data_IF_399950984412
#
_entry.id   IF_399950984412
#
_cell.length_a   1.000
_cell.length_b   1.000
_cell.length_c   1.000
_cell.angle_alpha   90.00
_cell.angle_beta   90.00
_cell.angle_gamma   90.00
#
_symmetry.space_group_name_H-M   'P 1'
#
loop_
_entity.id
_entity.type
_entity.pdbx_description
1 polymer ?
#
# COMPACT_ATOMS: atom_id res chain seq x y z
N UNK A 1 21.51 5.62 16.90
CA UNK A 1 21.52 5.54 15.55
C UNK A 1 21.38 7.17 15.13
N UNK A 2 22.13 7.75 14.15
CA UNK A 2 22.13 9.04 13.76
C UNK A 2 20.56 8.97 12.97
N UNK A 3 19.94 10.48 13.06
CA UNK A 3 18.75 10.49 11.83
C UNK A 3 18.97 10.37 10.83
N UNK A 4 17.82 10.39 9.95
CA UNK A 4 18.14 10.21 8.42
C UNK A 4 19.20 9.08 7.96
N UNK A 5 19.51 7.87 9.16
CA UNK A 5 20.51 6.80 8.19
C UNK A 5 20.19 5.78 7.49
N UNK A 6 20.72 5.11 6.56
CA UNK A 6 20.66 4.54 5.96
C UNK A 6 19.60 3.49 6.45
N UNK A 7 19.57 2.64 7.75
CA UNK A 7 19.06 1.84 8.16
C UNK A 7 17.37 2.57 8.44
N UNK A 8 17.12 3.93 8.80
CA UNK A 8 15.53 4.07 8.71
C UNK A 8 15.04 3.94 6.93
N UNK A 9 15.49 4.33 5.89
CA UNK A 9 15.15 4.85 4.81
C UNK A 9 14.73 2.45 4.08
N UNK A 10 16.23 2.08 4.41
CA UNK A 10 15.97 1.10 4.16
C UNK A 10 14.81 -0.15 5.10
N UNK A 11 14.84 0.19 6.83
CA UNK A 11 13.49 -0.05 7.21
C UNK A 11 12.01 0.11 6.81
N UNK A 12 11.87 1.44 5.79
CA UNK A 12 10.27 2.32 5.62
C UNK A 12 10.32 1.81 4.52
N UNK A 13 10.93 1.20 3.37
CA UNK A 13 10.60 -0.08 2.43
C UNK A 13 10.16 -1.30 2.81
N UNK A 14 11.47 -2.04 3.57
CA UNK A 14 11.53 -3.75 4.22
C UNK A 14 9.92 -3.39 4.78
N UNK A 15 9.15 -2.74 6.01
CA UNK A 15 8.30 -2.81 7.23
C UNK A 15 7.06 -2.35 6.13
N UNK A 16 7.26 -1.49 4.72
CA UNK A 16 6.21 -1.01 4.27
C UNK A 16 5.35 -1.83 3.21
N UNK A 17 6.32 -2.60 2.68
CA UNK A 17 6.13 -3.88 1.86
C UNK A 17 5.79 -5.09 2.57
N UNK A 18 6.26 -5.13 3.58
CA UNK A 18 5.87 -6.19 4.59
C UNK A 18 4.55 -6.08 5.17
N UNK A 19 4.14 -4.78 5.51
CA UNK A 19 2.73 -4.49 6.16
C UNK A 19 1.80 -4.84 5.04
N UNK A 20 2.11 -4.26 3.77
CA UNK A 20 1.32 -4.31 2.40
C UNK A 20 0.67 -5.67 1.71
N UNK A 21 2.29 -6.44 1.82
CA UNK A 21 1.86 -7.88 1.19
C UNK A 21 0.82 -9.00 2.38
N UNK A 22 1.50 -8.47 3.27
CA UNK A 22 0.58 -9.68 5.05
C UNK A 22 -0.95 -8.82 4.33
N UNK A 23 -1.35 -7.70 4.32
CA UNK A 23 -3.49 -7.29 4.43
C UNK A 23 -3.71 -7.89 3.06
N UNK A 24 -2.91 -7.46 1.77
CA UNK A 24 -3.53 -7.56 0.35
C UNK A 24 -3.35 -9.42 0.27
N UNK A 25 -2.50 -10.48 0.46
CA UNK A 25 -2.57 -11.52 0.48
C UNK A 25 -3.69 -12.55 0.79
N UNK A 26 -3.73 -11.76 1.85
CA UNK A 26 -4.48 -12.36 3.66
C UNK A 26 -6.17 -11.86 3.50
N UNK A 27 -6.40 -10.85 2.93
CA UNK A 27 -7.48 -10.22 2.94
C UNK A 27 -8.73 -11.14 2.77
N UNK A 28 -8.76 -11.93 0.81
CA UNK A 28 -9.63 -12.29 0.63
C UNK A 28 -10.36 -13.62 1.29
N UNK A 29 -8.77 -14.08 1.81
CA UNK A 29 -8.96 -15.32 2.13
C UNK A 29 -9.33 -15.54 4.11
N UNK A 30 -9.03 -14.08 4.72
CA UNK A 30 -9.45 -14.07 5.93
C UNK A 30 -11.23 -13.82 5.75
N UNK A 31 -11.88 -12.70 4.46
CA UNK A 31 -13.01 -12.71 4.66
C UNK A 31 -13.95 -14.20 4.51
N UNK A 32 -13.37 -14.76 3.23
CA UNK A 32 -14.16 -15.96 2.91
C UNK A 32 -14.28 -16.84 4.72
N UNK A 33 -13.31 -16.69 5.77
CA UNK A 33 -13.22 -17.67 6.75
C UNK A 33 -14.39 -17.11 7.97
N UNK A 34 -14.67 -15.88 7.80
CA UNK A 34 -15.80 -15.08 8.78
C UNK A 34 -17.14 -15.46 7.96
N UNK A 35 -17.28 -15.92 6.87
CA UNK A 35 -18.39 -16.72 5.85
C UNK A 35 -18.72 -15.07 5.22
N UNK A 36 -18.29 -14.45 4.82
CA UNK A 36 -18.81 -13.49 3.60
C UNK A 36 -18.82 -13.66 2.70
N UNK A 37 -20.19 -13.81 1.46
CA UNK A 37 -20.20 -14.28 0.23
C UNK A 37 -18.93 -14.11 -0.64
N UNK A 38 -19.41 -14.20 -1.91
CA UNK A 38 -18.13 -13.64 -2.57
C UNK A 38 -18.39 -12.87 -3.50
N UNK A 39 -19.74 -12.05 -3.57
CA UNK A 39 -20.37 -10.62 -3.72
C UNK A 39 -19.91 -9.58 -2.66
N UNK A 40 -19.96 -9.85 -1.37
CA UNK A 40 -19.68 -9.42 -0.25
C UNK A 40 -17.59 -9.03 -0.34
N UNK A 41 -16.83 -9.96 -0.20
CA UNK A 41 -15.61 -9.82 -0.74
C UNK A 41 -15.07 -9.29 -1.71
N UNK A 42 -15.91 -9.65 -3.06
CA UNK A 42 -15.32 -8.04 -4.49
C UNK A 42 -16.17 -7.09 -3.78
N UNK A 43 -17.25 -6.66 -2.96
CA UNK A 43 -17.32 -5.25 -2.93
C UNK A 43 -16.43 -4.59 -2.00
N UNK A 44 -16.20 -5.67 -1.09
CA UNK A 44 -14.69 -4.93 0.34
C UNK A 44 -13.43 -4.65 -1.06
N UNK A 45 -12.69 -5.68 -1.29
CA UNK A 45 -11.95 -5.53 -1.69
C UNK A 45 -11.87 -4.70 -3.10
N UNK A 46 -13.02 -4.68 -3.93
CA UNK A 46 -13.03 -3.25 -5.48
C UNK A 46 -13.47 -2.45 -4.63
N UNK A 47 -13.70 -1.72 -3.35
CA UNK A 47 -13.64 -0.61 -2.75
C UNK A 47 -12.13 0.06 -2.84
N UNK A 48 -11.36 -0.60 -2.13
CA UNK A 48 -10.01 -0.11 -2.23
C UNK A 48 -9.57 0.99 -3.62
N UNK A 49 -9.23 0.28 -5.02
CA UNK A 49 -9.42 1.11 -6.19
C UNK A 49 -9.79 2.60 -5.90
N UNK A 50 -10.99 2.15 -5.87
CA UNK A 50 -12.28 3.45 -5.80
C UNK A 50 -11.88 4.80 -4.93
N UNK A 51 -11.16 4.02 -4.04
CA UNK A 51 -11.19 5.35 -3.20
C UNK A 51 -9.63 5.74 -3.35
N UNK A 52 -8.79 4.84 -3.66
CA UNK A 52 -7.51 5.47 -4.52
C UNK A 52 -7.08 6.40 -5.22
N UNK A 53 -8.03 6.22 -6.17
CA UNK A 53 -8.25 7.24 -7.47
C UNK A 53 -8.46 8.67 -6.55
N UNK A 54 -9.34 8.86 -5.48
CA UNK A 54 -9.34 10.29 -4.88
C UNK A 54 -8.05 10.18 -4.16
N UNK A 55 -7.66 9.09 -3.19
CA UNK A 55 -6.72 9.94 -1.97
C UNK A 55 -5.24 9.83 -2.46
N UNK A 56 -4.86 9.07 -3.42
CA UNK A 56 -3.64 9.56 -4.06
C UNK A 56 -3.04 10.68 -4.50
N UNK A 57 -4.36 11.71 -5.77
CA UNK A 57 -3.84 12.76 -6.12
C UNK A 57 -4.00 14.08 -4.68
N UNK A 58 -5.38 13.78 -3.82
CA UNK A 58 -5.51 14.73 -2.49
C UNK A 58 -3.96 14.47 -1.81
N UNK A 59 -3.77 13.43 -1.45
CA UNK A 59 -2.61 13.29 -0.61
C UNK A 59 -0.87 14.16 -1.29
N UNK A 60 -0.89 13.77 -2.76
CA UNK A 60 0.16 14.48 -3.32
C UNK A 60 -0.46 15.63 -3.19
N UNK A 61 -1.35 16.34 -3.50
CA UNK A 61 -1.91 17.65 -3.41
C UNK A 61 -1.12 18.35 -2.00
N UNK A 62 -1.43 17.38 -0.69
CA UNK A 62 -1.71 17.64 0.53
C UNK A 62 0.37 17.98 0.99
N UNK A 63 1.18 17.46 0.32
CA UNK A 63 2.09 17.07 0.42
C UNK A 63 3.19 17.76 -0.28
N UNK A 64 2.57 18.27 -1.38
CA UNK A 64 2.87 19.74 -2.26
C UNK A 64 2.84 20.88 -0.94
N UNK A 65 1.25 20.79 -0.59
CA UNK A 65 1.09 21.90 -0.19
C UNK A 65 1.75 22.52 1.15
N UNK A 66 1.88 21.34 1.93
CA UNK A 66 2.54 21.52 3.11
C UNK A 66 4.43 21.62 3.05
N UNK A 67 4.93 20.78 1.53
CA UNK A 67 6.10 20.92 1.39
C UNK A 67 6.83 19.90 2.28
N UNK A 68 5.69 18.74 2.59
CA UNK A 68 6.69 17.78 3.78
C UNK A 68 5.72 16.31 3.17
N UNK A 69 6.34 15.50 2.42
CA UNK A 69 5.32 14.02 2.24
C UNK A 69 5.56 13.35 3.40
N UNK A 70 6.70 13.64 4.15
CA UNK A 70 6.96 12.95 5.84
C UNK A 70 5.87 13.18 6.85
N UNK A 71 5.26 14.51 6.56
CA UNK A 71 4.20 14.29 7.58
C UNK A 71 3.20 14.21 7.11
N UNK A 72 2.82 14.44 6.32
CA UNK A 72 1.61 13.89 5.36
C UNK A 72 1.41 11.81 4.94
N UNK A 73 2.37 11.34 4.77
CA UNK A 73 2.88 10.06 4.70
C UNK A 73 2.47 9.62 6.54
N UNK A 74 3.01 10.20 7.56
CA UNK A 74 2.86 9.68 9.15
C UNK A 74 1.27 9.89 9.70
N UNK A 75 0.90 10.93 8.98
CA UNK A 75 -0.96 11.38 9.79
C UNK A 75 -1.52 10.27 8.89
N UNK A 76 -1.29 9.78 7.32
CA UNK A 76 -1.90 8.51 6.84
C UNK A 76 -1.87 7.56 7.16
N UNK A 77 -0.57 6.62 7.76
CA UNK A 77 -0.29 5.67 8.34
C UNK A 77 -0.93 5.69 9.83
N UNK A 78 -0.91 7.07 10.49
CA UNK A 78 -1.59 6.85 11.34
C UNK A 78 -2.87 6.42 11.84
N UNK A 79 -4.01 7.00 10.54
CA UNK A 79 -5.56 6.59 10.36
C UNK A 79 -5.08 5.54 9.84
N UNK A 80 -4.43 4.56 8.94
CA UNK A 80 -4.32 3.49 8.87
C UNK A 80 -4.30 2.28 9.71
N UNK A 81 -3.33 2.95 10.91
CA UNK A 81 -3.17 1.81 12.17
C UNK A 81 -4.84 1.97 12.87
N UNK A 82 -5.39 3.30 12.91
CA UNK A 82 -6.72 3.22 14.08
C UNK A 82 -7.72 2.18 12.75
N UNK A 83 -7.67 2.74 11.62
CA UNK A 83 -8.81 1.98 11.04
C UNK A 83 -8.34 0.30 10.78
N UNK A 84 -7.17 -0.32 10.74
CA UNK A 84 -7.00 -1.50 11.33
C UNK A 84 -7.59 -2.44 12.85
N UNK A 85 -7.23 -1.19 14.01
CA UNK A 85 -7.68 -1.81 15.03
C UNK A 85 -9.28 -1.97 15.05
N UNK A 86 -10.26 -0.92 14.21
CA UNK A 86 -11.59 -0.80 14.12
C UNK A 86 -12.03 -2.28 13.27
N UNK A 87 -10.98 -2.68 11.96
CA UNK A 87 -11.05 -3.50 11.11
C UNK A 87 -11.54 -4.80 12.34
N UNK A 88 -10.11 -5.13 12.91
CA UNK A 88 -10.18 -6.02 13.31
C UNK A 88 -11.12 -6.58 14.86
N UNK A 89 -12.10 -5.94 15.51
CA UNK A 89 -12.93 -5.84 15.89
C UNK A 89 -14.29 -5.82 15.91
N UNK A 90 -14.21 -5.68 14.36
CA UNK A 90 -16.04 -5.46 13.48
C UNK A 90 -16.14 -6.45 12.52
N UNK A 91 -17.42 -6.93 12.54
CA UNK A 91 -18.10 -8.31 12.24
C UNK A 91 -19.13 -8.06 11.14
N UNK A 92 -19.48 -6.26 10.91
CA UNK A 92 -20.63 -5.75 9.83
C UNK A 92 -19.96 -5.40 8.92
N UNK A 93 -20.51 -6.01 7.36
CA UNK A 93 -19.82 -5.20 6.27
C UNK A 93 -19.73 -4.35 5.75
N UNK A 94 -20.97 -3.12 6.51
CA UNK A 94 -20.12 -1.17 5.96
C UNK A 94 -19.00 -1.42 6.55
N UNK A 95 -19.21 -1.56 8.08
CA UNK A 95 -17.96 -0.91 8.55
C UNK A 95 -16.14 -1.58 7.95
N UNK A 96 -16.50 -3.24 7.42
CA UNK A 96 -15.36 -3.93 6.80
C UNK A 96 -15.23 -3.28 5.72
N UNK A 97 -15.98 -2.32 4.79
CA UNK A 97 -15.94 -2.17 3.59
C UNK A 97 -15.19 -0.58 3.85
N UNK A 98 -15.85 0.25 4.61
CA UNK A 98 -15.09 1.46 5.01
C UNK A 98 -13.64 1.21 5.42
N UNK A 99 -13.32 0.35 6.60
CA UNK A 99 -12.16 0.62 7.31
C UNK A 99 -10.87 0.04 5.90
N UNK A 100 -11.89 -1.18 5.15
CA UNK A 100 -10.93 -1.75 4.62
C UNK A 100 -10.42 -0.87 3.09
N UNK A 101 -11.45 -0.12 2.57
CA UNK A 101 -11.36 0.63 1.56
C UNK A 101 -10.31 1.89 1.78
N UNK A 102 -10.54 2.13 3.33
CA UNK A 102 -9.68 3.53 3.58
C UNK A 102 -8.06 3.24 4.04
N UNK A 103 -7.64 2.10 4.37
CA UNK A 103 -6.49 1.59 4.95
C UNK A 103 -5.69 1.06 3.48
N UNK A 104 -6.16 0.40 2.60
CA UNK A 104 -5.69 -0.05 1.13
C UNK A 104 -5.41 1.78 0.43
N UNK A 105 -6.61 2.14 0.03
CA UNK A 105 -6.57 4.01 -0.37
C UNK A 105 -5.31 4.85 0.55
N UNK A 106 -5.01 4.45 2.07
CA UNK A 106 -4.06 5.48 2.18
C UNK A 106 -2.91 4.54 1.91
N UNK A 107 -2.74 3.42 2.20
CA UNK A 107 -1.23 2.77 1.81
C UNK A 107 -1.10 3.07 -0.04
N UNK A 108 -1.77 3.24 -0.56
CA UNK A 108 -1.29 3.11 -1.91
C UNK A 108 -1.26 4.87 -2.28
N UNK A 109 -1.63 5.44 -1.68
CA UNK A 109 -1.54 6.82 -1.82
C UNK A 109 -0.22 6.97 -0.97
N UNK A 110 0.29 6.28 -0.09
CA UNK A 110 1.76 6.57 0.81
C UNK A 110 3.15 6.74 -0.16
N UNK A 111 2.60 5.41 -1.08
CA UNK A 111 3.72 4.41 -1.97
C UNK A 111 4.33 5.30 -2.33
N UNK A 112 4.16 6.62 -3.17
CA UNK A 112 4.59 7.76 -4.14
C UNK A 112 5.35 8.71 -2.50
N UNK A 113 5.01 8.96 -1.54
CA UNK A 113 4.83 10.34 -1.12
C UNK A 113 6.54 9.21 -0.73
N UNK A 114 6.42 8.06 -0.05
CA UNK A 114 7.53 7.08 0.65
C UNK A 114 8.80 7.05 -0.34
N UNK A 115 8.22 6.61 -1.54
CA UNK A 115 9.01 6.70 -2.43
C UNK A 115 9.88 7.66 -3.09
N UNK A 116 9.52 8.93 -2.84
CA UNK A 116 9.88 10.07 -2.70
C UNK A 116 11.06 11.07 -2.05
N UNK A 117 10.56 10.41 -1.14
CA UNK A 117 11.24 10.67 0.49
C UNK A 117 13.09 9.44 0.11
N UNK A 118 12.59 8.18 -0.34
CA UNK A 118 13.92 7.60 -0.41
C UNK A 118 14.71 7.95 -1.75
N UNK A 119 13.88 8.33 -2.95
CA UNK A 119 14.58 9.34 -3.94
C UNK A 119 15.54 10.46 -3.83
N UNK A 120 14.73 11.11 -2.80
CA UNK A 120 14.92 12.58 -2.35
C UNK A 120 16.87 12.56 -1.19
N UNK A 121 16.67 10.68 -0.71
CA UNK A 121 18.12 10.86 0.25
C UNK A 121 19.30 10.47 -0.41
N UNK A 122 20.80 10.85 0.32
CA UNK A 122 21.32 10.42 0.08
C UNK A 122 22.10 9.58 0.00
N UNK A 123 20.97 8.52 -0.41
CA UNK A 123 21.54 6.90 -0.54
C UNK A 123 21.05 6.24 -1.47
N UNK A 124 21.28 5.74 -2.64
CA UNK A 124 20.53 4.92 -3.39
C UNK A 124 19.64 3.92 -3.62
N UNK A 125 18.49 5.05 -4.12
CA UNK A 125 16.81 4.44 -3.71
C UNK A 125 17.12 3.21 -4.18
N UNK A 126 17.87 1.98 -5.48
CA UNK A 126 17.57 1.06 -5.56
C UNK A 126 18.01 -0.12 -4.77
N UNK A 127 18.79 0.60 -3.74
CA UNK A 127 19.42 -0.16 -2.11
C UNK A 127 18.51 -0.50 -1.44
N UNK A 128 17.46 0.71 -1.61
CA UNK A 128 16.66 1.32 -0.39
C UNK A 128 15.50 0.22 -0.96
N UNK A 129 14.82 0.39 -2.10
CA UNK A 129 14.07 -0.04 -2.53
C UNK A 129 13.72 -1.97 -2.72
N UNK A 130 15.31 -2.22 -2.63
CA UNK A 130 15.65 -3.58 -2.72
C UNK A 130 14.71 -4.07 -1.47
N UNK A 131 15.15 -3.84 -0.21
CA UNK A 131 14.61 -3.94 0.98
C UNK A 131 12.90 -3.98 1.06
N UNK A 132 12.52 -3.36 -0.10
CA UNK A 132 10.83 -3.40 0.35
C UNK A 132 10.33 -4.91 -0.54
N UNK A 133 11.39 -5.22 -1.45
CA UNK A 133 11.14 -6.57 -2.00
C UNK A 133 11.43 -7.55 -1.15
N UNK A 134 12.21 -7.76 -0.01
CA UNK A 134 12.74 -8.68 0.33
C UNK A 134 11.36 -8.46 1.59
N UNK A 135 10.87 -7.77 2.09
CA UNK A 135 10.23 -7.18 2.79
C UNK A 135 8.69 -8.31 2.87
N UNK A 136 8.32 -7.85 1.71
CA UNK A 136 7.34 -8.44 0.74
C UNK A 136 7.89 -9.77 0.77
N UNK A 137 8.68 -10.33 0.21
CA UNK A 137 8.31 -12.02 0.22
C UNK A 137 8.53 -12.85 1.74
N UNK A 138 9.55 -12.08 2.24
CA UNK A 138 9.36 -12.69 4.19
C UNK A 138 7.89 -12.53 4.38
N UNK A 139 7.03 -11.30 4.29
CA UNK A 139 5.88 -11.60 5.00
C UNK A 139 4.93 -12.00 4.15
N UNK A 140 5.26 -12.39 3.00
CA UNK A 140 3.95 -13.51 2.17
C UNK A 140 4.29 -15.02 3.12
N UNK A 141 5.32 -15.38 3.12
CA UNK A 141 5.48 -16.79 4.02
C UNK A 141 4.92 -16.30 5.26
N UNK A 142 5.40 -15.73 6.16
CA UNK A 142 5.37 -15.38 7.33
C UNK A 142 3.41 -15.58 7.99
N UNK A 143 2.95 -15.02 7.18
CA UNK A 143 1.68 -14.46 6.77
C UNK A 143 1.06 -15.51 6.87
N UNK A 144 1.08 -16.69 5.63
CA UNK A 144 0.53 -17.61 5.43
C UNK A 144 0.69 -18.74 6.81
N UNK A 145 1.91 -19.10 7.23
CA UNK A 145 2.34 -19.87 8.15
C UNK A 145 1.88 -19.26 9.50
N UNK A 146 1.55 -18.15 10.34
CA UNK A 146 0.95 -17.88 11.36
C UNK A 146 -1.01 -17.77 10.82
N UNK A 147 -1.30 -17.66 9.96
CA UNK A 147 -2.51 -17.69 9.77
C UNK A 147 -3.04 -19.27 9.86
N UNK A 148 -2.27 -19.97 9.87
CA UNK A 148 -2.82 -21.69 9.52
C UNK A 148 -2.34 -21.94 10.75
N UNK A 149 -1.34 -21.44 11.50
CA UNK A 149 -0.95 -22.53 12.68
C UNK A 149 -1.61 -21.38 14.11
N UNK A 150 -1.64 -20.16 13.88
CA UNK A 150 -2.00 -19.57 14.99
C UNK A 150 -3.76 -19.16 14.96
N UNK A 151 -4.07 -18.20 14.07
CA UNK A 151 -5.73 -17.60 13.69
C UNK A 151 -5.36 -16.50 12.60
N UNK A 152 -6.41 -16.57 12.07
CA UNK A 152 -6.68 -15.65 10.68
C UNK A 152 -6.43 -14.10 11.02
N UNK A 153 -7.09 -13.62 12.29
CA UNK A 153 -7.07 -12.27 12.78
C UNK A 153 -4.88 -11.86 13.32
N UNK A 154 -4.14 -13.13 12.95
CA UNK A 154 -3.42 -12.91 13.82
C UNK A 154 -2.17 -11.59 12.30
N UNK A 155 -2.66 -12.11 10.70
CA UNK A 155 -2.43 -11.24 9.88
C UNK A 155 -2.66 -9.33 10.23
N UNK A 156 -3.82 -9.12 10.82
CA UNK A 156 -3.95 -8.03 10.93
C UNK A 156 -2.91 -7.45 12.51
N UNK A 157 -2.60 -8.04 12.97
CA UNK A 157 -1.66 -7.98 14.54
C UNK A 157 -0.04 -7.41 13.66
N UNK A 158 0.16 -8.76 12.68
CA UNK A 158 1.50 -8.55 11.62
C UNK A 158 1.30 -7.07 11.11
N UNK A 159 0.39 -7.18 10.48
CA UNK A 159 -0.06 -5.55 9.94
C UNK A 159 0.13 -4.18 10.67
N UNK A 160 -0.57 -4.55 11.86
CA UNK A 160 -0.44 -3.17 12.89
C UNK A 160 0.98 -3.06 13.17
N UNK A 161 1.92 -4.00 13.25
CA UNK A 161 3.60 -4.16 13.89
C UNK A 161 4.20 -3.20 12.68
N UNK A 162 4.01 -4.08 11.38
CA UNK A 162 5.11 -3.30 10.38
C UNK A 162 4.43 -2.34 9.87
N UNK A 163 2.78 -1.46 10.06
CA UNK A 163 2.91 -0.17 10.02
C UNK A 163 3.17 0.94 11.23
N UNK A 164 3.20 0.22 12.14
CA UNK A 164 3.89 1.05 13.44
C UNK A 164 5.58 1.20 13.25
N UNK A 165 5.70 -0.02 12.99
CA UNK A 165 7.88 0.02 12.64
C UNK A 165 7.65 1.06 11.37
N UNK A 166 7.03 1.53 10.86
CA UNK A 166 7.32 1.93 9.07
C UNK A 166 6.80 3.43 9.92
N UNK A 167 6.08 3.88 10.85
CA UNK A 167 5.95 5.22 11.63
C UNK A 167 7.19 5.44 12.12
N UNK A 168 7.74 4.72 12.87
CA UNK A 168 9.18 4.97 13.52
C UNK A 168 10.17 4.93 12.66
N UNK A 169 10.07 4.66 11.84
CA UNK A 169 11.12 4.64 10.96
C UNK A 169 10.70 6.02 9.97
N UNK A 170 9.82 6.30 9.58
CA UNK A 170 9.80 7.98 8.71
C UNK A 170 9.65 8.88 9.84
N UNK A 171 9.79 8.63 11.21
CA UNK A 171 9.90 9.83 12.04
C UNK A 171 11.43 10.34 12.42
N UNK A 172 12.24 8.97 12.01
CA UNK A 172 13.69 9.37 12.00
C UNK A 172 14.58 9.66 10.77
N UNK A 173 13.68 9.92 9.50
CA UNK A 173 13.62 10.14 8.55
C UNK A 173 13.99 12.14 8.07
N UNK A 174 14.66 12.50 7.49
CA UNK A 174 14.11 13.91 7.18
C UNK A 174 13.33 13.80 5.83
N UNK A 175 12.29 15.23 5.63
CA UNK A 175 11.57 15.61 4.68
C UNK A 175 12.65 16.13 3.47
N UNK A 176 12.40 15.57 2.35
CA UNK A 176 13.35 16.10 1.29
C UNK A 176 13.55 17.39 1.12
N UNK A 177 14.74 18.05 0.33
CA UNK A 177 15.44 19.43 0.38
C UNK A 177 14.26 19.62 -0.26
N UNK A 178 13.64 21.05 -0.15
CA UNK A 178 12.63 21.53 -1.80
C UNK A 178 13.88 22.18 -2.46
N UNK A 179 14.08 21.23 -3.96
CA UNK A 179 14.98 22.05 -4.63
C UNK A 179 14.05 22.68 -5.25
N UNK A 180 13.84 24.28 -5.05
CA UNK A 180 13.63 25.22 -5.97
C UNK A 180 13.68 25.03 -7.44
N UNK A 181 13.40 24.56 -8.00
CA UNK A 181 13.33 24.63 -9.59
C UNK A 181 12.89 25.92 -9.91
N UNK A 182 13.58 26.71 -10.50
CA UNK A 182 13.05 28.23 -10.44
C UNK A 182 12.25 28.25 -12.04
N UNK A 183 11.82 27.76 -12.30
CA UNK A 183 10.77 26.90 -13.36
C UNK A 183 9.53 26.77 -12.98
N UNK A 184 9.30 27.86 -12.34
CA UNK A 184 7.72 28.25 -12.12
C UNK A 184 7.10 28.30 -13.51
N UNK A 185 6.77 27.08 -14.58
CA UNK A 185 5.92 27.01 -15.68
C UNK A 185 4.59 26.95 -14.89
N UNK A 186 3.94 27.83 -15.38
CA UNK A 186 2.70 28.33 -14.35
C UNK A 186 1.78 27.43 -15.44
N UNK A 187 1.62 26.12 -16.09
CA UNK A 187 0.94 25.08 -16.20
C UNK A 187 -0.64 25.26 -15.56
N UNK A 188 -1.12 25.90 -16.27
CA UNK A 188 -2.73 25.47 -15.63
C UNK A 188 -3.19 24.41 -15.54
N UNK A 189 -3.39 23.16 -14.26
CA UNK A 189 -3.86 21.77 -14.25
C UNK A 189 -4.45 21.54 -16.01
N UNK A 190 -5.34 22.03 -15.39
CA UNK A 190 -6.14 21.34 -17.16
C UNK A 190 -5.52 21.20 -18.31
N UNK A 191 -4.16 22.34 -18.21
CA UNK A 191 -3.54 22.34 -20.21
C UNK A 191 -2.96 20.93 -19.63
N UNK A 192 -2.28 20.85 -18.68
CA UNK A 192 -1.15 19.96 -18.64
C UNK A 192 -1.78 18.58 -18.70
N UNK A 193 -2.87 18.37 -17.96
CA UNK A 193 -3.67 17.37 -18.42
C UNK A 193 -4.73 16.94 -20.07
N UNK A 194 -5.22 18.05 -20.42
CA UNK A 194 -5.14 18.22 -21.87
C UNK A 194 -3.90 17.83 -22.81
N UNK A 195 -2.50 18.32 -22.62
CA UNK A 195 -1.78 17.90 -23.15
C UNK A 195 -1.29 16.50 -23.37
N UNK A 196 -1.51 15.70 -21.81
CA UNK A 196 -1.06 14.27 -21.83
C UNK A 196 -2.62 13.22 -22.55
N UNK A 197 -3.20 13.91 -22.62
CA UNK A 197 -4.47 13.27 -23.13
C UNK A 197 -4.38 13.31 -24.88
N UNK A 198 -3.67 14.44 -25.08
CA UNK A 198 -3.73 14.69 -26.74
C UNK A 198 -2.74 13.58 -27.53
N UNK A 199 -0.96 12.76 -26.31
CA UNK A 199 -0.20 12.08 -26.70
C UNK A 199 -0.77 10.70 -27.42
N UNK A 200 -0.60 10.16 -28.35
CA UNK A 200 -1.48 8.74 -28.76
C UNK A 200 0.02 7.50 -28.18
N UNK A 201 0.66 7.93 -28.24
CA UNK A 201 1.81 7.17 -27.33
C UNK A 201 1.37 6.47 -26.09
N UNK A 202 1.09 8.23 -25.30
CA UNK A 202 0.61 8.26 -23.90
C UNK A 202 -0.95 7.45 -23.46
N UNK A 203 -1.64 7.36 -24.39
CA UNK A 203 -2.75 7.12 -24.50
C UNK A 203 -2.65 5.13 -24.91
N UNK A 204 -1.56 5.49 -25.66
CA UNK A 204 -1.78 3.59 -25.78
C UNK A 204 -1.03 2.97 -24.65
N UNK A 205 -0.17 3.62 -24.28
CA UNK A 205 0.69 3.03 -23.30
C UNK A 205 -0.25 2.68 -21.94
N UNK A 206 -1.41 3.81 -21.43
CA UNK A 206 -2.23 3.77 -20.49
C UNK A 206 -3.27 2.64 -20.80
N UNK A 207 -3.51 2.35 -21.81
CA UNK A 207 -4.49 1.41 -22.36
C UNK A 207 -3.79 -0.31 -21.89
N UNK A 208 -2.84 -0.18 -22.29
CA UNK A 208 -1.34 -1.65 -22.08
C UNK A 208 -1.52 -1.64 -20.95
N UNK A 209 -0.97 -0.85 -19.93
CA UNK A 209 -1.02 -0.68 -18.32
C UNK A 209 -2.48 -1.47 -17.85
N UNK A 210 -3.60 -0.85 -17.93
CA UNK A 210 -4.67 -0.94 -17.40
C UNK A 210 -5.32 -2.60 -17.70
N UNK A 211 -5.05 -3.07 -19.35
CA UNK A 211 -5.03 -4.32 -19.02
C UNK A 211 -4.30 -5.29 -18.83
N UNK A 212 -2.88 -4.87 -18.60
CA UNK A 212 -1.79 -5.55 -17.56
C UNK A 212 -2.10 -5.79 -16.20
N UNK A 213 -2.35 -4.18 -15.83
CA UNK A 213 -2.33 -4.44 -14.60
C UNK A 213 -4.08 -4.94 -14.05
N UNK A 214 -4.69 -4.82 -14.79
CA UNK A 214 -6.54 -5.32 -14.12
C UNK A 214 -6.43 -7.18 -14.32
N UNK A 215 -5.31 -7.93 -14.81
CA UNK A 215 -5.40 -9.01 -15.05
C UNK A 215 -4.92 -9.67 -13.90
N UNK A 216 -3.08 -9.06 -13.56
CA UNK A 216 -2.81 -8.95 -12.70
C UNK A 216 -2.98 -8.43 -11.15
N UNK A 217 -4.00 -7.92 -11.05
CA UNK A 217 -5.11 -7.73 -9.89
C UNK A 217 -5.86 -8.70 -9.77
N UNK A 218 -6.74 -9.35 -10.34
CA UNK A 218 -7.64 -10.47 -10.28
C UNK A 218 -6.62 -11.49 -9.62
N UNK A 219 -5.92 -11.67 -10.95
CA UNK A 219 -4.98 -12.82 -9.91
C UNK A 219 -4.49 -12.67 -8.16
N UNK A 220 -4.28 -11.69 -7.90
CA UNK A 220 -3.46 -11.48 -6.67
C UNK A 220 -4.18 -11.46 -5.66
N UNK A 221 -5.12 -10.76 -6.10
CA UNK A 221 -7.12 -10.69 -5.17
C UNK A 221 -7.37 -12.07 -4.85
N UNK A 222 -7.38 -13.12 -5.98
CA UNK A 222 -8.48 -14.33 -5.39
C UNK A 222 -7.57 -15.29 -5.40
N UNK A 223 -6.38 -15.83 -5.53
CA UNK A 223 -5.17 -16.89 -5.71
C UNK A 223 -5.49 -17.34 -4.39
N UNK A 224 -5.37 -16.57 -3.25
CA UNK A 224 -5.43 -17.49 -1.55
C UNK A 224 -6.63 -18.09 -1.76
N UNK A 225 -8.17 -17.25 -2.47
CA UNK A 225 -9.16 -18.30 -2.30
C UNK A 225 -9.08 -19.45 -3.06
N UNK A 226 -8.45 -19.36 -4.31
CA UNK A 226 -8.48 -20.03 -5.20
C UNK A 226 -7.87 -21.47 -4.64
N UNK A 227 -6.33 -20.87 -3.91
CA UNK A 227 -5.69 -21.84 -3.64
C UNK A 227 -6.98 -23.23 -2.20
N UNK A 228 -7.07 -22.32 -1.34
CA UNK A 228 -8.35 -22.87 -0.65
C UNK A 228 -8.85 -23.81 -0.83
N UNK A 229 -9.87 -23.35 -2.03
CA UNK A 229 -10.81 -24.67 -2.43
C UNK A 229 -10.28 -25.25 -3.22
N UNK A 230 -9.20 -25.17 -3.82
CA UNK A 230 -8.31 -26.64 -4.19
C UNK A 230 -7.93 -27.91 -3.05
N UNK A 231 -7.49 -27.51 -1.45
CA UNK A 231 -7.42 -27.68 -0.35
C UNK A 231 -5.75 -27.53 -0.18
N UNK A 232 -5.31 -26.35 -0.89
CA UNK A 232 -4.34 -26.00 -0.39
C UNK A 232 -4.40 -25.20 0.55
N UNK A 233 -3.11 -24.66 1.52
CA UNK A 233 -2.90 -23.96 3.04
C UNK A 233 -2.81 -22.43 2.62
N UNK A 234 -3.44 -21.93 3.89
CA UNK A 234 -2.93 -20.46 3.89
C UNK A 234 -1.12 -20.34 3.66
N UNK A 235 0.04 -20.81 3.83
CA UNK A 235 0.84 -21.12 3.43
C UNK A 235 1.19 -21.14 2.18
N UNK A 236 0.72 -22.19 1.58
CA UNK A 236 1.19 -22.26 -0.07
C UNK A 236 1.26 -21.26 -0.71
N UNK A 237 -0.08 -19.79 0.00
CA UNK A 237 -0.58 -18.49 -1.00
C UNK A 237 1.17 -17.59 -0.87
N UNK A 238 1.83 -17.89 0.23
CA UNK A 238 3.19 -17.30 0.60
C UNK A 238 3.96 -17.96 -0.41
N UNK A 239 4.17 -19.11 -0.85
CA UNK A 239 5.16 -19.81 -1.90
C UNK A 239 5.13 -19.10 -3.20
N UNK A 240 3.82 -18.92 -3.61
CA UNK A 240 3.11 -18.34 -5.26
C UNK A 240 3.55 -16.56 -5.27
#
# INVERSE_FOLDING_TARGET
MKKNSYMYHAGTSFFFYFAFACYNAMLALYLSDIHFNAQQISLITSSAPLFSIFAQPYLGTLADRFRSPRKVSLVALFITVVMNVIFMFSHQLIILLITSATILALFNAVTPLTDRIGVSSPYDFGKIRLWGSVGYAISAQLCGLVYDVIAPISIFVIFLFGTITVLICILRVNDPEVVETETKVEYSAKEAYKSLFKNKQYIIFLLISFFFWGACTANFTYISVFIKSVGGTASMVGTY
#
